data_IF_358344368360
#
_entry.id   IF_358344368360
#
_cell.length_a   1.000
_cell.length_b   1.000
_cell.length_c   1.000
_cell.angle_alpha   90.00
_cell.angle_beta   90.00
_cell.angle_gamma   90.00
#
_symmetry.space_group_name_H-M   'P 1'
#
loop_
_entity.id
_entity.type
_entity.pdbx_description
1 polymer ?
#
# COMPACT_ATOMS: atom_id res chain seq x y z
N UNK A 1 -48.10 -24.06 -4.87
CA UNK A 1 -47.02 -22.42 -5.10
C UNK A 1 -46.50 -22.39 -3.84
N UNK A 2 -45.24 -22.99 -3.63
CA UNK A 2 -44.30 -22.82 -3.08
C UNK A 2 -43.46 -21.75 -3.16
N UNK A 3 -43.92 -21.01 -2.17
CA UNK A 3 -43.43 -19.74 -1.47
C UNK A 3 -41.34 -19.86 -1.07
N UNK A 4 -40.59 -19.77 -1.79
CA UNK A 4 -39.04 -20.18 -1.77
C UNK A 4 -38.86 -18.25 -0.65
N UNK A 5 -39.00 -18.28 0.74
CA UNK A 5 -38.30 -17.08 1.21
C UNK A 5 -36.99 -17.61 1.29
N UNK A 6 -36.42 -16.98 0.51
CA UNK A 6 -35.09 -16.76 0.18
C UNK A 6 -34.69 -15.75 1.54
N UNK A 7 -33.99 -16.13 2.79
CA UNK A 7 -33.55 -15.25 4.17
C UNK A 7 -32.64 -14.68 3.83
N UNK A 8 -32.64 -13.60 3.28
CA UNK A 8 -30.81 -12.96 3.51
C UNK A 8 -30.49 -12.75 4.80
N UNK A 9 -29.98 -13.90 5.24
CA UNK A 9 -29.12 -13.96 6.38
C UNK A 9 -27.66 -12.71 6.00
N UNK A 10 -27.72 -11.62 7.14
CA UNK A 10 -26.62 -10.96 7.09
C UNK A 10 -25.22 -11.99 6.60
N UNK A 11 -24.24 -11.96 5.71
CA UNK A 11 -23.32 -12.87 5.78
C UNK A 11 -22.19 -12.21 6.65
N UNK A 12 -22.13 -12.47 7.99
CA UNK A 12 -20.96 -12.40 9.03
C UNK A 12 -19.84 -13.43 7.94
N UNK A 13 -18.52 -12.39 7.35
CA UNK A 13 -17.37 -13.17 7.22
C UNK A 13 -16.67 -13.62 8.31
N UNK A 14 -16.45 -14.40 8.88
CA UNK A 14 -15.20 -14.56 9.86
C UNK A 14 -13.94 -15.06 8.86
N UNK A 15 -13.43 -13.37 8.68
CA UNK A 15 -12.19 -13.81 8.35
C UNK A 15 -11.12 -12.64 8.58
N UNK A 16 -10.01 -13.37 8.68
CA UNK A 16 -8.70 -12.18 9.52
C UNK A 16 -8.59 -11.59 8.29
N UNK A 17 -8.82 -10.48 8.76
CA UNK A 17 -8.42 -8.81 7.89
C UNK A 17 -7.19 -8.39 8.61
N UNK A 18 -6.89 -7.80 7.95
CA UNK A 18 -5.29 -7.11 7.82
C UNK A 18 -5.65 -5.31 7.83
N UNK A 19 -5.58 -4.29 8.99
CA UNK A 19 -5.83 -3.13 9.32
C UNK A 19 -4.56 -2.26 9.67
N UNK A 20 -4.69 -1.13 9.48
CA UNK A 20 -4.21 0.19 10.35
C UNK A 20 -4.18 0.02 11.61
N UNK A 21 -2.92 -0.02 11.82
CA UNK A 21 -2.76 0.40 13.76
C UNK A 21 -2.32 1.31 13.66
N UNK A 22 -2.81 2.97 14.67
CA UNK A 22 -2.27 3.93 14.42
C UNK A 22 -2.87 4.48 16.34
N UNK A 23 -2.17 5.28 16.57
CA UNK A 23 -2.77 5.86 17.90
C UNK A 23 -2.53 7.44 17.89
N UNK A 24 -3.69 8.09 18.54
CA UNK A 24 -3.21 9.72 18.60
C UNK A 24 -2.53 10.02 20.06
N UNK A 25 -1.72 11.08 19.59
CA UNK A 25 -0.48 11.33 20.86
C UNK A 25 -2.01 12.47 21.72
N UNK A 26 -1.98 13.53 21.43
CA UNK A 26 -2.78 14.40 21.54
C UNK A 26 -3.92 15.06 21.03
N UNK A 27 -5.09 16.33 21.43
CA UNK A 27 -5.58 17.28 20.75
C UNK A 27 -4.75 18.44 19.83
N UNK A 28 -3.81 18.50 20.51
CA UNK A 28 -2.85 19.36 19.36
C UNK A 28 -2.41 19.19 18.51
N UNK A 29 -2.00 16.84 18.60
CA UNK A 29 -0.76 16.68 17.74
C UNK A 29 -1.42 15.81 17.00
N UNK A 30 -2.91 15.63 17.23
CA UNK A 30 -3.05 15.38 16.12
C UNK A 30 -3.23 13.15 16.28
N UNK A 31 -3.44 12.18 15.28
CA UNK A 31 -3.51 10.96 14.83
C UNK A 31 -2.81 11.27 13.36
N UNK A 32 -1.89 9.82 13.65
CA UNK A 32 -0.82 9.58 12.84
C UNK A 32 -0.97 7.98 12.46
N UNK A 33 -1.26 7.51 11.38
CA UNK A 33 -1.88 6.20 10.71
C UNK A 33 -0.98 6.27 9.15
N UNK A 34 0.36 4.82 9.17
CA UNK A 34 0.56 4.67 8.24
C UNK A 34 0.49 2.99 7.91
N UNK A 35 0.56 2.42 6.90
CA UNK A 35 1.18 1.24 6.65
C UNK A 35 2.25 0.80 7.08
N UNK A 36 2.82 1.04 7.52
CA UNK A 36 4.11 0.29 8.39
C UNK A 36 3.88 0.09 9.77
N UNK A 37 2.51 0.27 10.02
CA UNK A 37 2.19 -0.17 11.08
C UNK A 37 0.66 -0.75 10.72
N UNK A 38 0.66 -2.22 10.24
CA UNK A 38 -0.44 -2.86 10.40
C UNK A 38 -0.65 -3.49 11.42
N UNK A 39 -1.78 -4.41 11.94
CA UNK A 39 -2.04 -5.34 12.54
C UNK A 39 -3.09 -6.57 11.60
N UNK A 40 -3.22 -7.50 12.15
CA UNK A 40 -4.50 -8.56 11.82
C UNK A 40 -5.44 -8.89 12.77
N UNK A 41 -7.08 -9.05 12.66
CA UNK A 41 -8.17 -9.00 13.42
C UNK A 41 -9.12 -9.50 12.39
N UNK A 42 -10.37 -9.78 13.21
CA UNK A 42 -11.79 -10.33 12.78
C UNK A 42 -12.17 -8.84 11.97
N UNK A 43 -12.03 -7.65 12.65
CA UNK A 43 -12.15 -6.42 12.07
C UNK A 43 -11.33 -5.08 11.80
N UNK A 44 -11.90 -4.34 11.35
CA UNK A 44 -10.86 -2.93 11.64
C UNK A 44 -11.52 -2.30 12.66
N UNK A 45 -10.98 -1.04 13.39
CA UNK A 45 -11.95 -0.55 14.12
C UNK A 45 -11.19 1.10 13.73
N UNK A 46 -11.95 1.61 13.86
CA UNK A 46 -11.69 3.54 13.75
C UNK A 46 -12.19 4.19 14.82
N UNK A 47 -11.79 4.70 15.49
CA UNK A 47 -12.20 5.55 16.55
C UNK A 47 -11.56 7.07 16.82
N UNK A 48 -12.23 8.32 16.96
CA UNK A 48 -11.34 9.45 16.91
C UNK A 48 -9.92 10.18 17.12
N UNK A 49 -9.01 8.72 18.19
CA UNK A 49 -7.84 8.91 18.19
C UNK A 49 -7.15 7.53 18.34
N UNK A 50 -7.91 6.74 17.09
CA UNK A 50 -7.38 5.46 17.31
C UNK A 50 -8.04 4.87 16.34
N UNK A 51 -6.98 3.78 15.28
CA UNK A 51 -7.47 2.99 14.52
C UNK A 51 -6.64 1.54 14.55
N UNK A 52 -7.64 0.43 14.46
CA UNK A 52 -6.70 -1.17 14.97
C UNK A 52 -7.68 -2.09 14.88
N UNK A 53 -7.12 -3.70 14.77
CA UNK A 53 -7.28 -4.74 15.11
C UNK A 53 -8.72 -4.88 16.04
N UNK A 54 -9.64 -5.58 15.88
CA UNK A 54 -10.81 -5.58 16.79
C UNK A 54 -10.93 -7.72 16.46
N UNK A 55 -11.20 -8.17 17.51
CA UNK A 55 -11.32 -9.51 18.05
C UNK A 55 -13.01 -9.85 17.82
N UNK A 56 -13.86 -8.36 17.45
CA UNK A 56 -15.37 -8.67 17.28
C UNK A 56 -15.91 -8.50 15.55
N UNK A 57 -16.52 -9.55 15.44
CA UNK A 57 -17.09 -9.51 13.36
C UNK A 57 -17.79 -8.22 13.69
N UNK A 58 -17.73 -7.76 11.99
CA UNK A 58 -18.49 -6.39 11.75
C UNK A 58 -18.47 -7.20 10.27
N UNK A 59 -19.82 -5.97 10.10
CA UNK A 59 -20.25 -6.35 8.29
C UNK A 59 -19.03 -5.78 7.73
N UNK A 60 -19.15 -5.77 6.22
CA UNK A 60 -18.20 -5.72 5.13
C UNK A 60 -17.95 -4.21 4.75
N UNK A 61 -19.24 -3.82 5.07
CA UNK A 61 -19.69 -1.99 4.97
C UNK A 61 -19.09 -1.68 5.86
N UNK A 62 -18.08 -0.56 5.89
CA UNK A 62 -17.94 0.84 7.16
C UNK A 62 -19.20 1.37 7.67
N UNK A 63 -19.11 0.59 8.71
CA UNK A 63 -20.26 0.95 9.55
C UNK A 63 -19.59 1.85 10.96
N UNK A 64 -20.24 3.31 10.68
CA UNK A 64 -20.45 4.02 12.66
C UNK A 64 -21.38 3.91 13.29
N UNK A 65 -21.15 3.96 14.53
CA UNK A 65 -21.99 3.93 15.88
C UNK A 65 -21.65 5.16 16.14
N UNK A 66 -22.83 6.24 17.23
CA UNK A 66 -22.63 6.99 18.12
C UNK A 66 -22.26 6.20 19.78
N UNK A 67 -21.41 6.37 20.28
CA UNK A 67 -21.64 6.12 22.16
C UNK A 67 -21.38 7.23 22.98
N UNK A 68 -22.62 8.00 22.85
CA UNK A 68 -22.05 9.40 23.45
C UNK A 68 -21.95 10.47 22.63
N UNK A 69 -20.62 10.92 22.86
CA UNK A 69 -19.52 11.94 22.21
C UNK A 69 -18.56 10.94 21.67
N UNK A 70 -18.77 9.95 21.52
CA UNK A 70 -17.36 8.98 20.66
C UNK A 70 -18.25 8.53 19.22
N UNK A 71 -17.60 8.53 17.89
CA UNK A 71 -17.34 8.22 17.07
C UNK A 71 -16.88 6.33 17.20
N UNK A 72 -17.69 5.28 16.96
CA UNK A 72 -16.77 4.39 16.62
C UNK A 72 -17.40 3.36 15.58
N UNK A 73 -16.11 3.47 14.54
CA UNK A 73 -16.75 2.81 13.11
C UNK A 73 -15.77 1.41 13.32
N UNK A 74 -16.67 0.44 12.28
CA UNK A 74 -16.22 -0.71 12.29
C UNK A 74 -16.38 -1.63 10.91
N UNK A 75 -15.18 -2.27 10.24
CA UNK A 75 -15.13 -2.86 9.07
C UNK A 75 -14.77 -4.17 8.91
N UNK A 76 -14.91 -5.17 7.80
CA UNK A 76 -14.46 -6.58 7.55
C UNK A 76 -13.78 -6.44 6.66
N UNK A 77 -12.93 -5.65 5.74
CA UNK A 77 -12.05 -5.49 4.47
C UNK A 77 -10.59 -5.20 4.70
N UNK A 78 -9.76 -5.85 4.00
CA UNK A 78 -8.07 -5.23 4.20
C UNK A 78 -8.48 -3.77 4.27
N UNK A 79 -7.22 -3.54 5.33
CA UNK A 79 -7.04 -1.82 4.96
C UNK A 79 -8.11 -0.52 5.57
N UNK A 80 -9.59 -1.50 5.09
CA UNK A 80 -10.67 -0.61 5.29
C UNK A 80 -11.03 0.84 6.41
N UNK A 81 -9.83 0.83 7.63
CA UNK A 81 -9.74 1.92 8.12
C UNK A 81 -8.92 3.03 8.24
N UNK A 82 -8.55 3.08 6.44
CA UNK A 82 -7.09 4.48 6.26
C UNK A 82 -8.01 5.22 6.37
N UNK A 83 -7.40 6.05 7.03
CA UNK A 83 -7.63 7.47 7.65
C UNK A 83 -8.20 8.34 6.43
N UNK A 84 -8.06 8.66 5.12
CA UNK A 84 -8.61 9.57 4.48
C UNK A 84 -10.05 8.97 4.27
N UNK A 85 -10.45 7.47 3.81
CA UNK A 85 -11.70 6.47 3.92
C UNK A 85 -12.54 6.94 5.18
N UNK A 86 -11.88 6.85 6.24
CA UNK A 86 -12.77 6.86 7.89
C UNK A 86 -13.21 8.17 7.86
N UNK A 87 -12.08 8.93 7.52
CA UNK A 87 -12.37 10.86 7.74
C UNK A 87 -13.97 10.74 6.86
N UNK A 88 -13.88 10.56 5.80
CA UNK A 88 -14.85 10.63 4.99
C UNK A 88 -16.09 10.14 5.25
N UNK A 89 -16.06 9.01 6.01
CA UNK A 89 -17.06 8.09 6.30
C UNK A 89 -17.81 8.59 7.45
N UNK A 90 -16.99 9.03 8.10
CA UNK A 90 -17.95 10.23 9.57
C UNK A 90 -18.03 11.62 9.43
N UNK A 91 -17.76 12.40 8.54
CA UNK A 91 -18.22 13.44 7.71
C UNK A 91 -19.56 12.95 7.71
N UNK A 92 -19.60 12.18 6.65
CA UNK A 92 -20.76 11.73 5.60
C UNK A 92 -22.27 11.13 6.73
N UNK A 93 -21.20 10.58 8.08
CA UNK A 93 -22.46 9.84 9.30
C UNK A 93 -22.86 10.74 10.00
N UNK A 94 -22.24 12.01 10.56
CA UNK A 94 -22.71 12.96 11.35
C UNK A 94 -23.64 13.83 10.64
N UNK A 95 -24.92 14.12 11.48
CA UNK A 95 -25.59 15.59 10.96
C UNK A 95 -24.87 16.62 10.71
N UNK A 96 -24.80 16.98 9.69
CA UNK A 96 -24.65 19.07 9.51
C UNK A 96 -25.02 19.75 10.77
N UNK A 97 -24.63 20.27 11.61
CA UNK A 97 -25.13 20.70 12.67
C UNK A 97 -24.68 19.85 14.50
N UNK A 98 -23.61 18.76 13.84
CA UNK A 98 -23.38 18.05 14.63
C UNK A 98 -21.99 19.26 15.22
N UNK A 99 -22.17 19.17 17.24
CA UNK A 99 -20.85 19.81 17.33
C UNK A 99 -19.39 19.48 16.70
N UNK A 100 -19.40 18.14 16.19
CA UNK A 100 -18.20 17.12 15.53
C UNK A 100 -18.31 17.95 14.48
N UNK A 101 -19.19 18.25 13.31
CA UNK A 101 -19.01 18.77 11.94
C UNK A 101 -17.90 20.23 11.79
N UNK A 102 -17.31 20.49 13.06
CA UNK A 102 -16.36 21.42 13.16
C UNK A 102 -14.95 20.53 14.07
N UNK A 103 -15.28 19.21 14.06
CA UNK A 103 -14.15 18.36 14.82
C UNK A 103 -13.31 18.10 13.46
N UNK A 104 -12.47 18.67 12.75
CA UNK A 104 -11.36 18.56 12.07
C UNK A 104 -10.84 17.47 12.46
N UNK A 105 -10.85 16.19 11.77
CA UNK A 105 -9.20 15.27 12.11
C UNK A 105 -8.14 16.06 11.62
N UNK A 106 -7.62 16.83 12.08
CA UNK A 106 -6.52 17.73 11.53
C UNK A 106 -5.20 16.68 11.70
N UNK A 107 -4.61 16.18 11.11
CA UNK A 107 -3.48 15.82 10.94
C UNK A 107 -2.84 16.55 11.50
N UNK A 108 -1.80 15.74 12.41
CA UNK A 108 -0.82 17.10 13.28
C UNK A 108 -0.09 18.77 12.43
N UNK A 109 -0.64 19.58 12.17
CA UNK A 109 -0.48 21.00 11.78
C UNK A 109 1.08 21.13 11.59
N UNK A 110 2.05 20.65 11.63
CA UNK A 110 3.38 20.56 11.64
C UNK A 110 3.52 19.51 10.19
N UNK A 111 2.33 18.12 9.75
CA UNK A 111 2.71 17.61 8.97
C UNK A 111 2.50 18.15 7.33
N UNK A 112 3.98 18.31 6.43
CA UNK A 112 3.43 19.46 5.39
C UNK A 112 4.66 18.64 4.28
N UNK A 113 4.63 17.49 4.38
CA UNK A 113 5.25 17.19 3.24
C UNK A 113 4.39 15.35 2.62
N UNK A 114 3.76 15.44 1.66
CA UNK A 114 3.12 14.40 0.92
C UNK A 114 3.95 13.52 0.42
N UNK A 115 3.85 12.33 0.71
CA UNK A 115 4.63 11.43 0.60
C UNK A 115 4.19 10.37 -0.32
N UNK A 116 4.06 9.10 -0.95
CA UNK A 116 3.52 7.79 -1.35
C UNK A 116 3.51 6.87 -0.34
N UNK A 117 2.37 6.09 -0.27
CA UNK A 117 1.90 5.86 0.82
C UNK A 117 1.67 4.20 0.05
N UNK A 118 2.39 3.50 -0.32
CA UNK A 118 2.11 2.39 -1.43
C UNK A 118 3.12 1.42 -1.24
N UNK A 119 2.85 0.09 -2.17
CA UNK A 119 4.01 -1.00 -2.27
C UNK A 119 3.23 -2.07 -2.05
N UNK A 120 4.10 -3.32 -1.41
CA UNK A 120 3.96 -4.66 -1.23
C UNK A 120 4.65 -4.75 0.64
N UNK A 121 3.55 -5.46 1.27
CA UNK A 121 3.72 -5.22 2.66
C UNK A 121 3.47 -6.87 3.23
N UNK A 122 4.26 -7.21 3.74
CA UNK A 122 3.89 -8.56 4.54
C UNK A 122 3.83 -8.09 5.70
N UNK A 123 2.15 -9.09 6.06
CA UNK A 123 2.17 -9.10 7.44
C UNK A 123 1.39 -10.60 7.70
N UNK A 124 1.81 -10.79 8.90
CA UNK A 124 1.28 -12.44 9.08
C UNK A 124 1.48 -13.82 7.93
N UNK A 125 2.44 -13.06 7.36
CA UNK A 125 2.66 -14.79 6.13
C UNK A 125 1.73 -14.33 5.11
N UNK A 126 0.87 -12.89 4.77
CA UNK A 126 0.01 -12.55 3.54
C UNK A 126 0.87 -11.15 2.87
N UNK A 127 0.89 -11.00 1.68
CA UNK A 127 0.91 -9.74 0.71
C UNK A 127 0.07 -9.08 0.31
N UNK A 128 0.20 -7.97 0.82
CA UNK A 128 -1.28 -7.06 0.54
C UNK A 128 -0.18 -5.92 -0.05
N UNK A 129 -0.81 -5.63 -1.65
CA UNK A 129 -0.37 -4.55 -2.61
C UNK A 129 -1.26 -3.77 -3.02
N UNK A 130 -0.62 -1.99 -2.24
CA UNK A 130 -0.79 -0.81 -2.04
C UNK A 130 -0.64 -0.40 -3.57
N UNK A 131 -1.65 -0.04 -4.38
CA UNK A 131 -1.14 0.40 -5.57
C UNK A 131 -0.58 2.08 -5.51
N UNK A 132 0.42 2.10 -6.20
CA UNK A 132 1.09 3.65 -6.08
C UNK A 132 0.11 4.38 -7.00
N UNK A 133 -0.67 5.16 -6.44
CA UNK A 133 -1.87 6.01 -7.33
C UNK A 133 -1.90 7.23 -6.32
N UNK A 134 -2.64 8.07 -6.79
CA UNK A 134 -2.84 9.80 -5.93
C UNK A 134 -3.93 9.33 -4.54
N UNK A 135 -4.33 8.48 -4.58
CA UNK A 135 -5.12 7.79 -3.71
C UNK A 135 -5.10 7.47 -2.59
N UNK A 136 -3.51 6.92 -2.57
CA UNK A 136 -2.72 6.04 -1.76
C UNK A 136 -1.34 6.80 -1.35
N UNK A 137 -1.69 8.30 -1.06
CA UNK A 137 -0.91 9.17 -0.89
C UNK A 137 -0.98 9.83 0.54
N UNK A 138 -0.05 10.04 1.16
CA UNK A 138 -0.06 10.52 2.92
C UNK A 138 0.80 11.78 3.16
N UNK A 139 0.03 12.41 4.55
CA UNK A 139 1.00 13.60 4.60
C UNK A 139 2.12 13.56 5.98
N UNK A 140 3.09 13.58 6.06
CA UNK A 140 4.30 13.52 6.91
C UNK A 140 4.93 14.45 7.46
N UNK A 141 6.16 14.52 8.28
CA UNK A 141 7.23 15.77 8.36
C UNK A 141 8.11 14.93 7.37
N UNK A 142 8.16 13.63 6.92
CA UNK A 142 9.35 12.87 5.74
C UNK A 142 8.51 12.22 5.02
N UNK A 143 9.24 11.78 4.20
CA UNK A 143 8.81 10.47 3.47
C UNK A 143 10.19 9.71 3.71
N UNK A 144 9.06 7.96 3.54
CA UNK A 144 10.20 6.77 4.15
C UNK A 144 9.92 5.81 2.84
N UNK A 145 11.32 5.07 2.68
CA UNK A 145 10.95 3.80 1.83
C UNK A 145 11.57 2.94 2.34
N UNK A 146 11.28 1.54 2.58
CA UNK A 146 11.81 0.72 2.77
C UNK A 146 12.12 -0.46 1.69
N UNK A 147 13.34 -0.96 1.52
CA UNK A 147 13.97 -1.67 0.17
C UNK A 147 14.08 -2.85 1.23
N UNK A 148 13.61 -3.87 0.73
CA UNK A 148 13.93 -5.72 1.01
C UNK A 148 13.29 -6.28 0.23
N UNK A 149 12.73 -7.52 1.19
CA UNK A 149 11.78 -8.47 0.01
C UNK A 149 10.36 -7.80 -0.33
N UNK A 150 9.61 -7.11 0.42
CA UNK A 150 8.81 -6.32 0.11
C UNK A 150 8.83 -5.24 0.55
N UNK A 151 9.62 -4.28 -1.14
CA UNK A 151 9.32 -3.08 -0.96
C UNK A 151 7.85 -1.95 -0.56
N UNK A 152 7.89 -1.18 0.13
CA UNK A 152 7.45 -0.03 0.71
C UNK A 152 7.24 1.08 0.57
N UNK A 153 6.91 1.94 1.08
CA UNK A 153 7.28 3.67 0.79
C UNK A 153 5.10 4.00 1.94
N UNK A 154 6.00 4.85 2.57
CA UNK A 154 4.75 5.59 3.11
C UNK A 154 5.84 7.26 4.30
N UNK A 155 4.41 7.82 5.31
CA UNK A 155 4.83 9.05 5.38
C UNK A 155 5.85 8.36 7.14
N UNK A 156 6.72 9.47 7.35
CA UNK A 156 7.30 9.58 8.65
C UNK A 156 6.94 10.31 9.17
N UNK A 157 6.41 10.49 10.88
CA UNK A 157 6.76 11.52 11.49
C UNK A 157 7.63 11.34 12.36
N UNK A 158 8.15 13.00 13.02
CA UNK A 158 9.23 13.00 14.08
C UNK A 158 8.59 12.33 15.31
N UNK A 159 7.45 11.36 15.45
CA UNK A 159 7.06 10.26 16.44
C UNK A 159 8.25 9.40 16.77
N UNK A 160 8.19 8.37 15.43
CA UNK A 160 8.81 7.25 14.83
C UNK A 160 10.14 7.04 14.67
N UNK A 161 10.80 8.05 14.70
CA UNK A 161 12.27 8.06 14.50
C UNK A 161 12.85 9.12 13.65
N UNK A 162 14.05 9.37 13.03
CA UNK A 162 14.80 10.23 12.75
C UNK A 162 14.70 10.70 11.52
N UNK A 163 14.41 12.57 11.31
CA UNK A 163 14.31 12.72 10.21
C UNK A 163 15.50 12.97 9.00
N UNK A 164 16.43 12.73 9.62
CA UNK A 164 17.98 13.02 9.02
C UNK A 164 17.66 12.25 7.57
N UNK A 165 17.54 12.70 6.55
CA UNK A 165 17.72 12.39 5.00
C UNK A 165 19.04 11.32 4.92
N UNK A 166 18.67 9.98 5.27
CA UNK A 166 19.93 9.24 4.69
C UNK A 166 19.29 7.88 4.24
N UNK A 167 19.75 6.98 3.75
CA UNK A 167 19.53 5.63 3.79
C UNK A 167 20.88 5.05 4.77
N UNK A 168 19.44 3.47 5.55
CA UNK A 168 20.22 3.42 6.87
C UNK A 168 19.35 2.25 6.49
N UNK A 169 20.72 1.13 7.30
CA UNK A 169 20.34 -0.74 7.13
C UNK A 169 20.70 -1.12 8.72
N UNK A 170 19.88 -1.23 9.77
CA UNK A 170 19.82 -1.83 10.90
C UNK A 170 20.51 -3.84 10.58
N UNK A 171 21.40 -4.14 11.65
CA UNK A 171 21.22 -5.96 11.64
C UNK A 171 20.01 -6.29 11.66
N UNK A 172 19.61 -7.48 10.88
CA UNK A 172 18.35 -7.79 10.80
C UNK A 172 17.20 -7.26 10.47
N UNK A 173 17.12 -5.88 10.06
CA UNK A 173 16.35 -4.71 9.45
C UNK A 173 16.49 -4.94 8.17
N UNK A 174 15.07 -4.62 6.93
CA UNK A 174 15.32 -3.73 5.87
C UNK A 174 15.99 -2.76 5.51
N UNK A 175 16.48 -2.64 4.65
CA UNK A 175 16.65 -0.79 4.45
C UNK A 175 16.25 0.40 4.54
N UNK A 176 16.48 0.86 5.14
CA UNK A 176 15.49 2.24 5.09
C UNK A 176 15.64 3.71 4.91
N UNK A 177 15.37 4.29 3.61
CA UNK A 177 15.73 5.71 3.01
C UNK A 177 14.50 6.39 3.59
N UNK A 178 15.39 7.56 3.94
CA UNK A 178 14.59 9.25 4.78
C UNK A 178 14.86 9.82 3.63
N UNK A 179 13.51 10.49 3.24
CA UNK A 179 13.93 12.12 2.68
C UNK A 179 12.56 13.35 3.19
N UNK A 180 12.92 14.20 2.73
CA UNK A 180 12.51 15.18 3.52
C UNK A 180 11.91 16.06 2.34
N UNK A 181 11.78 15.95 0.81
CA UNK A 181 11.12 16.44 -0.09
C UNK A 181 9.95 15.71 -0.89
N UNK A 182 8.67 16.78 -1.18
CA UNK A 182 7.52 16.35 -1.48
C UNK A 182 8.01 14.88 -2.59
N UNK A 183 7.08 14.10 -2.24
CA UNK A 183 7.08 12.66 -3.13
C UNK A 183 8.34 12.17 -3.19
N UNK A 184 9.59 12.29 -2.44
CA UNK A 184 10.69 11.68 -2.66
C UNK A 184 10.64 10.17 -2.71
N UNK A 185 9.56 9.12 -2.08
CA UNK A 185 9.96 7.97 -1.92
C UNK A 185 9.35 7.28 -2.69
N UNK A 186 9.68 7.70 -3.82
CA UNK A 186 9.01 7.11 -5.18
C UNK A 186 10.05 5.45 -5.15
N UNK A 187 9.30 4.09 -5.43
CA UNK A 187 9.58 2.61 -5.28
C UNK A 187 10.63 3.06 -6.57
N UNK A 188 11.52 2.78 -5.48
CA UNK A 188 12.64 1.86 -6.32
C UNK A 188 13.12 0.57 -6.39
N UNK A 189 13.61 0.35 -7.36
CA UNK A 189 13.89 -1.50 -7.41
C UNK A 189 14.89 -1.49 -6.64
N UNK A 190 14.71 -2.90 -5.80
CA UNK A 190 15.78 -3.30 -4.78
C UNK A 190 16.78 -3.42 -5.63
N UNK A 191 17.92 -2.68 -4.47
CA UNK A 191 19.20 -2.40 -4.66
C UNK A 191 19.74 -3.90 -5.37
N UNK A 192 20.29 -4.16 -6.62
CA UNK A 192 21.08 -5.72 -7.11
C UNK A 192 22.18 -5.92 -6.16
N UNK A 193 22.52 -5.60 -4.86
CA UNK A 193 23.43 -6.25 -4.16
C UNK A 193 23.01 -7.32 -2.78
N UNK A 194 21.66 -6.66 -3.11
CA UNK A 194 20.43 -7.78 -2.15
C UNK A 194 20.10 -8.99 -2.35
N UNK A 195 20.50 -9.78 -4.15
CA UNK A 195 19.77 -10.94 -4.32
C UNK A 195 20.65 -12.13 -4.55
N UNK A 196 21.92 -11.92 -3.75
CA UNK A 196 23.15 -13.16 -4.24
C UNK A 196 23.05 -14.28 -3.04
N UNK A 197 21.72 -14.45 -2.00
CA UNK A 197 21.65 -15.12 -1.17
C UNK A 197 20.35 -15.95 -0.92
N UNK A 198 19.95 -16.52 -2.14
CA UNK A 198 18.99 -17.67 -2.31
C UNK A 198 19.03 -17.93 -3.57
N UNK A 199 19.92 -18.95 -3.64
CA UNK A 199 19.37 -20.17 -4.87
C UNK A 199 20.85 -21.33 -4.09
N UNK A 200 20.13 -21.86 -3.98
CA UNK A 200 20.75 -23.90 -3.69
C UNK A 200 19.70 -24.63 -4.08
N UNK A 201 20.21 -24.64 -5.56
CA UNK A 201 19.98 -26.60 -5.83
C UNK A 201 18.80 -26.86 -6.96
N UNK A 202 18.88 -26.42 -7.89
CA UNK A 202 18.30 -27.02 -9.03
C UNK A 202 19.09 -27.59 -10.26
N UNK A 203 19.46 -28.67 -10.44
CA UNK A 203 20.06 -29.20 -11.37
C UNK A 203 19.31 -28.93 -13.25
N UNK A 204 21.28 -28.47 -13.85
CA UNK A 204 20.99 -28.41 -15.04
C UNK A 204 20.13 -29.33 -16.33
N UNK A 205 19.33 -29.02 -16.89
CA UNK A 205 18.50 -30.04 -17.68
C UNK A 205 18.82 -29.20 -18.98
N UNK A 206 19.96 -29.38 -19.66
CA UNK A 206 20.35 -29.23 -21.19
C UNK A 206 19.35 -29.99 -21.86
N UNK A 207 18.87 -28.96 -23.21
CA UNK A 207 17.91 -28.79 -24.30
C UNK A 207 18.85 -28.13 -25.50
N UNK A 208 18.91 -28.35 -26.46
CA UNK A 208 19.31 -28.30 -27.57
C UNK A 208 18.93 -26.98 -28.27
N UNK A 209 19.79 -25.86 -28.87
CA UNK A 209 19.39 -24.46 -29.25
C UNK A 209 19.78 -25.04 -30.79
N UNK A 210 18.03 -24.86 -31.60
CA UNK A 210 18.37 -24.64 -32.89
C UNK A 210 18.56 -23.62 -33.45
N UNK A 211 19.71 -23.07 -34.27
CA UNK A 211 20.04 -21.75 -34.58
C UNK A 211 19.42 -21.75 -36.01
N UNK A 212 18.35 -20.95 -36.04
CA UNK A 212 17.59 -20.36 -37.71
C UNK A 212 18.13 -18.88 -37.80
N UNK A 213 19.17 -18.98 -39.15
CA UNK A 213 19.84 -17.81 -39.54
C UNK A 213 18.74 -17.43 -40.74
N UNK A 214 18.06 -16.12 -40.38
CA UNK A 214 17.49 -15.44 -41.61
C UNK A 214 18.84 -14.26 -41.99
N UNK A 215 19.32 -14.25 -43.45
CA UNK A 215 19.93 -13.02 -44.39
C UNK A 215 18.84 -11.84 -44.13
N UNK A 216 19.19 -10.99 -43.86
CA UNK A 216 18.40 -9.57 -44.40
C UNK A 216 19.50 -8.65 -45.19
N UNK A 217 18.92 -8.86 -46.55
CA UNK A 217 20.01 -7.41 -47.60
C UNK A 217 19.66 -6.19 -47.33
N UNK A 218 20.25 -5.45 -46.96
CA UNK A 218 19.87 -4.12 -47.29
C UNK A 218 20.73 -3.26 -48.78
N UNK A 219 19.74 -2.43 -49.15
CA UNK A 219 19.83 -1.66 -50.19
C UNK A 219 21.07 -0.89 -50.47
N UNK A 220 22.07 -1.12 -50.00
CA UNK A 220 23.27 -0.26 -49.77
C UNK A 220 24.67 -2.07 -49.66
N UNK A 221 24.28 -2.74 -50.26
CA UNK A 221 25.55 -3.75 -50.46
C UNK A 221 26.65 -4.26 -49.35
N UNK A 222 25.95 -3.70 -48.18
CA UNK A 222 27.03 -4.48 -47.11
C UNK A 222 25.82 -5.31 -45.85
N UNK A 223 26.58 -6.04 -45.63
CA UNK A 223 26.06 -7.38 -45.19
C UNK A 223 26.20 -7.19 -43.64
N UNK A 224 25.59 -6.81 -42.84
CA UNK A 224 25.83 -6.85 -41.31
C UNK A 224 24.67 -8.19 -40.74
N UNK A 225 25.63 -9.42 -39.58
CA UNK A 225 24.99 -10.49 -39.14
C UNK A 225 24.79 -9.44 -37.68
N UNK A 226 22.99 -9.67 -37.63
CA UNK A 226 22.41 -8.74 -36.39
C UNK A 226 22.41 -10.20 -35.95
N UNK A 227 22.00 -10.78 -34.27
CA UNK A 227 21.80 -11.69 -33.54
C UNK A 227 20.98 -11.09 -32.98
N UNK A 228 19.52 -11.45 -33.48
CA UNK A 228 18.08 -11.32 -31.98
C UNK A 228 18.30 -12.29 -31.03
N UNK A 229 18.33 -11.98 -30.42
CA UNK A 229 18.32 -12.56 -29.11
C UNK A 229 16.52 -12.03 -28.82
N UNK A 230 15.62 -13.18 -29.03
CA UNK A 230 14.10 -13.18 -29.13
C UNK A 230 13.83 -13.59 -27.62
N UNK A 231 13.70 -12.50 -26.67
CA UNK A 231 12.54 -12.90 -25.43
C UNK A 231 11.52 -13.21 -25.69
N UNK A 232 10.60 -13.73 -25.49
CA UNK A 232 8.91 -13.72 -25.53
C UNK A 232 8.89 -12.96 -24.43
N UNK A 233 8.19 -11.50 -24.72
CA UNK A 233 7.37 -10.68 -24.39
C UNK A 233 5.83 -10.87 -25.22
N UNK A 234 4.87 -11.79 -24.86
CA UNK A 234 3.68 -11.59 -25.19
C UNK A 234 2.86 -10.56 -24.56
N UNK A 235 2.26 -9.18 -24.57
CA UNK A 235 1.10 -9.34 -24.69
C UNK A 235 0.38 -7.48 -25.43
N UNK A 236 -0.23 -8.44 -26.36
CA UNK A 236 -0.55 -6.68 -27.50
C UNK A 236 -1.52 -5.65 -27.04
N UNK A 237 -0.77 -4.34 -27.32
CA UNK A 237 -1.78 -3.74 -28.39
C UNK A 237 -1.04 -2.14 -28.40
N UNK A 238 -0.50 -2.10 -29.92
CA UNK A 238 -0.36 -0.84 -30.08
C UNK A 238 -1.05 -0.17 -31.03
N UNK A 239 -1.55 1.13 -30.70
CA UNK A 239 -1.96 2.26 -31.71
C UNK A 239 -2.61 3.17 -31.10
N UNK A 240 -2.83 4.53 -30.77
CA UNK A 240 -2.33 5.59 -31.99
C UNK A 240 -1.24 6.14 -31.55
N UNK A 241 -0.36 7.06 -32.47
CA UNK A 241 0.71 8.19 -32.64
C UNK A 241 0.12 9.16 -31.78
N UNK A 242 1.68 9.95 -31.20
CA UNK A 242 2.30 11.21 -31.87
C UNK A 242 1.70 11.53 -33.08
N UNK A 243 1.19 12.67 -33.56
CA UNK A 243 1.71 13.55 -34.28
C UNK A 243 2.10 15.08 -33.90
N UNK A 244 2.76 15.65 -34.73
CA UNK A 244 3.26 16.91 -34.64
C UNK A 244 2.35 17.94 -35.45
#
# INVERSE_FOLDING_TARGET
MLFVLLLFLPIFVEGEVTCYHCYGNSSSQGQFCSINKLCTGESCYFREWSAGCSSSSAMLDFKCTLDGLTSNCVCAVDLCNQFKAANKSLQAFWPKESPFDKFNYSLPLSLSVHCNECGNISIAGKIHNVPCNEENTCLGNFCVTKRGQYTYSYCGTTWEGTTEARCFKNPGEEEQCVCSQQMCNVMLPPNPKTFNQLTTTTTPTTTPIRNLTKTKICKNGRTSKIRTVITQINYQKIEEEIIN
#
